data_IF_868195652540
#
_entry.id   IF_868195652540
#
_cell.length_a   1.000
_cell.length_b   1.000
_cell.length_c   1.000
_cell.angle_alpha   90.00
_cell.angle_beta   90.00
_cell.angle_gamma   90.00
#
_symmetry.space_group_name_H-M   'P 1'
#
loop_
_entity.id
_entity.type
_entity.pdbx_description
1 polymer ?
#
# COMPACT_ATOMS: atom_id res chain seq x y z
N UNK A 1 -6.57 -10.85 6.40
CA UNK A 1 -6.13 -9.71 7.30
C UNK A 1 -4.52 -10.56 7.37
N UNK A 2 -3.41 -9.28 6.99
CA UNK A 2 -1.95 -9.65 7.48
C UNK A 2 -1.60 -9.69 8.45
N UNK A 3 -0.71 -9.89 9.28
CA UNK A 3 -0.33 -10.81 10.32
C UNK A 3 0.07 -9.19 10.94
N UNK A 4 -0.15 -7.97 10.41
CA UNK A 4 0.53 -6.50 10.95
C UNK A 4 -0.84 -5.83 11.13
N UNK A 5 -2.02 -6.27 10.30
CA UNK A 5 -3.09 -5.75 10.51
C UNK A 5 -3.89 -6.50 11.62
N UNK A 6 -3.56 -7.75 12.30
CA UNK A 6 -3.86 -8.38 13.27
C UNK A 6 -3.23 -7.61 14.33
N UNK A 7 -2.20 -7.23 14.38
CA UNK A 7 -1.21 -6.64 15.44
C UNK A 7 -1.94 -5.24 15.68
N UNK A 8 -2.61 -4.19 15.09
CA UNK A 8 -2.71 -2.87 14.80
C UNK A 8 -4.23 -3.23 15.49
N UNK A 9 -5.21 -4.22 15.38
CA UNK A 9 -6.66 -4.50 15.65
C UNK A 9 -6.70 -4.68 17.08
N UNK A 10 -5.61 -5.68 17.56
CA UNK A 10 -5.27 -5.78 18.79
C UNK A 10 -4.97 -5.33 19.58
N UNK A 11 -4.15 -4.32 19.46
CA UNK A 11 -3.65 -2.96 20.07
C UNK A 11 -4.42 -1.96 20.08
N UNK A 12 -5.27 -0.99 19.21
CA UNK A 12 -6.73 -0.61 19.27
C UNK A 12 -7.73 -0.84 19.95
N UNK A 13 -8.43 -2.49 19.71
CA UNK A 13 -9.30 -2.92 20.75
C UNK A 13 -8.36 -3.08 22.24
N UNK A 14 -7.19 -3.21 22.54
CA UNK A 14 -6.67 -2.81 23.97
C UNK A 14 -6.63 -1.95 24.62
N UNK A 15 -6.28 -0.68 23.68
CA UNK A 15 -6.49 0.08 23.86
C UNK A 15 -7.52 1.48 24.36
N UNK A 16 -8.51 0.82 23.46
CA UNK A 16 -10.14 1.27 23.76
C UNK A 16 -10.89 0.59 25.21
N UNK A 17 -10.95 -0.68 24.89
CA UNK A 17 -10.87 -1.26 26.65
C UNK A 17 -10.17 -0.36 27.69
N UNK A 18 -9.19 -0.47 27.26
CA UNK A 18 -8.34 0.23 28.81
C UNK A 18 -9.19 1.67 28.84
N UNK A 19 -8.97 2.34 28.05
CA UNK A 19 -9.41 3.86 28.18
C UNK A 19 -11.25 3.52 28.48
N UNK A 20 -12.25 2.93 28.53
CA UNK A 20 -13.15 2.24 28.76
C UNK A 20 -13.00 2.22 30.49
N UNK A 21 -11.98 1.25 30.99
CA UNK A 21 -11.99 0.63 32.45
C UNK A 21 -11.48 1.81 33.01
N UNK A 22 -10.22 2.21 32.70
CA UNK A 22 -9.61 3.52 33.31
C UNK A 22 -10.97 4.48 33.70
N UNK A 23 -11.70 4.91 32.79
CA UNK A 23 -12.71 6.05 32.95
C UNK A 23 -14.04 5.48 33.90
N UNK A 24 -14.10 4.56 33.64
CA UNK A 24 -14.94 3.78 35.18
C UNK A 24 -14.36 3.91 36.26
N UNK A 25 -13.30 3.67 36.92
CA UNK A 25 -12.64 3.64 38.11
C UNK A 25 -12.22 5.14 38.33
N UNK A 26 -11.86 6.09 37.51
CA UNK A 26 -11.51 7.44 37.50
C UNK A 26 -12.73 8.53 38.36
N UNK A 27 -14.45 8.16 37.24
CA UNK A 27 -15.87 8.10 37.51
C UNK A 27 -16.56 8.00 38.25
N UNK A 28 -15.98 6.46 39.00
CA UNK A 28 -16.65 5.58 39.87
C UNK A 28 -17.78 5.09 39.29
N UNK A 29 -18.06 5.24 38.13
CA UNK A 29 -19.51 4.23 37.54
C UNK A 29 -20.12 3.61 37.90
N UNK A 30 -21.49 3.38 38.33
CA UNK A 30 -22.13 2.31 38.43
C UNK A 30 -22.36 0.91 37.82
N UNK A 31 -22.18 0.21 38.21
CA UNK A 31 -22.03 -1.15 38.08
C UNK A 31 -22.88 -1.35 36.71
N UNK A 32 -24.20 -1.12 36.71
CA UNK A 32 -25.53 -1.39 36.02
C UNK A 32 -24.82 -0.27 34.40
N UNK A 33 -23.90 1.00 34.45
CA UNK A 33 -23.61 1.64 33.72
C UNK A 33 -22.40 0.95 32.56
N UNK A 34 -21.84 0.29 33.69
CA UNK A 34 -20.61 -0.81 32.99
C UNK A 34 -20.83 -1.81 32.23
N UNK A 35 -21.82 -2.58 32.63
CA UNK A 35 -22.13 -3.83 32.35
C UNK A 35 -22.94 -3.01 31.12
N UNK A 36 -23.66 -2.44 31.16
CA UNK A 36 -24.43 -1.95 29.40
C UNK A 36 -23.40 -1.31 28.43
N UNK A 37 -21.99 -0.19 29.10
CA UNK A 37 -21.05 0.34 28.27
C UNK A 37 -20.30 -1.40 27.52
N UNK A 38 -20.08 -2.23 28.48
CA UNK A 38 -19.32 -3.90 27.61
C UNK A 38 -20.56 -4.25 26.93
N UNK A 39 -21.75 -4.28 27.06
CA UNK A 39 -22.52 -4.88 26.12
C UNK A 39 -22.65 -4.32 24.95
N UNK A 40 -22.56 -3.29 24.62
CA UNK A 40 -22.67 -1.93 23.40
C UNK A 40 -21.40 -2.27 23.00
N UNK A 41 -20.03 -2.51 23.42
CA UNK A 41 -18.85 -2.43 23.19
C UNK A 41 -18.86 -3.91 22.27
N UNK A 42 -19.08 -4.84 22.94
CA UNK A 42 -19.10 -6.30 22.84
C UNK A 42 -19.77 -6.22 21.11
N UNK A 43 -21.28 -5.74 21.36
CA UNK A 43 -21.84 -6.33 20.05
C UNK A 43 -21.17 -4.93 19.02
N UNK A 44 -20.63 -3.69 19.24
CA UNK A 44 -20.05 -3.41 17.69
C UNK A 44 -18.75 -4.23 17.78
N UNK A 45 -18.29 -4.81 18.32
CA UNK A 45 -17.03 -5.06 17.51
C UNK A 45 -17.44 -6.23 16.94
N UNK A 46 -18.39 -6.92 17.06
CA UNK A 46 -18.82 -7.99 16.58
C UNK A 46 -19.23 -7.25 15.40
N UNK A 47 -20.24 -6.46 14.87
CA UNK A 47 -20.61 -5.70 13.89
C UNK A 47 -19.44 -5.07 12.97
N UNK A 48 -18.53 -4.66 14.05
CA UNK A 48 -16.79 -4.20 12.86
C UNK A 48 -16.79 -5.44 12.19
N UNK A 49 -16.47 -6.71 12.67
CA UNK A 49 -15.70 -7.40 12.35
C UNK A 49 -16.75 -8.25 10.73
N UNK A 50 -17.64 -8.08 11.38
CA UNK A 50 -18.73 -8.48 10.23
C UNK A 50 -18.77 -7.46 9.00
N UNK A 51 -18.77 -6.18 9.50
CA UNK A 51 -18.20 -5.33 8.28
C UNK A 51 -17.17 -5.16 7.33
N UNK A 52 -16.13 -5.62 8.31
CA UNK A 52 -14.39 -5.41 7.88
C UNK A 52 -14.07 -7.04 7.31
N UNK A 53 -14.79 -7.68 7.58
CA UNK A 53 -14.25 -8.96 7.35
C UNK A 53 -15.48 -9.99 6.01
N UNK A 54 -16.50 -9.27 5.52
CA UNK A 54 -17.40 -10.22 4.72
C UNK A 54 -18.01 -8.91 4.43
N UNK A 55 -18.75 -7.54 4.68
CA UNK A 55 -19.29 -6.51 3.75
C UNK A 55 -18.83 -5.74 3.16
N UNK A 56 -17.65 -5.34 3.71
CA UNK A 56 -16.21 -4.25 3.36
C UNK A 56 -15.64 -4.75 1.92
N UNK A 57 -15.51 -6.10 2.07
CA UNK A 57 -14.27 -6.49 0.85
C UNK A 57 -15.03 -7.29 -0.26
N UNK A 58 -16.64 -8.05 0.14
CA UNK A 58 -17.47 -8.31 -1.06
C UNK A 58 -17.61 -7.13 -2.15
N UNK A 59 -18.34 -6.00 -1.33
CA UNK A 59 -19.33 -5.75 -2.04
C UNK A 59 -18.31 -4.18 -2.10
N UNK A 60 -18.16 -3.29 -1.85
CA UNK A 60 -17.22 -2.10 -1.59
C UNK A 60 -15.91 -2.03 -2.37
N UNK A 61 -14.91 -3.62 -2.70
CA UNK A 61 -14.16 -3.26 -3.56
C UNK A 61 -14.76 -3.77 -5.14
N UNK A 62 -15.71 -4.17 -5.02
CA UNK A 62 -16.69 -4.70 -6.30
C UNK A 62 -17.28 -4.01 -6.94
N UNK A 63 -17.26 -2.29 -6.22
CA UNK A 63 -18.29 -1.35 -6.88
C UNK A 63 -19.88 -1.84 -6.25
N UNK A 64 -20.33 -2.75 -6.15
CA UNK A 64 -21.29 -3.54 -5.60
C UNK A 64 -22.12 -2.71 -5.00
N UNK A 65 -22.70 -1.16 -5.15
CA UNK A 65 -23.32 -0.25 -4.05
C UNK A 65 -25.18 -0.59 -3.87
N UNK A 66 -25.44 -1.66 -4.53
CA UNK A 66 -26.68 -2.27 -3.83
C UNK A 66 -26.80 -3.44 -2.75
N UNK A 67 -25.87 -4.04 -3.12
CA UNK A 67 -25.31 -5.60 -2.32
C UNK A 67 -24.83 -4.58 -0.64
N UNK A 68 -24.28 -3.53 -0.69
CA UNK A 68 -22.96 -2.88 -0.21
C UNK A 68 -24.28 -2.48 1.04
N UNK A 69 -25.06 -1.59 0.33
CA UNK A 69 -26.32 -0.65 1.34
C UNK A 69 -27.30 -2.00 1.71
N UNK A 70 -27.51 -2.98 1.48
CA UNK A 70 -28.66 -4.05 1.90
C UNK A 70 -27.30 -4.89 3.11
N UNK A 71 -26.50 -5.35 2.61
CA UNK A 71 -24.95 -5.58 4.37
C UNK A 71 -25.08 -4.86 5.19
N UNK A 72 -25.29 -3.35 4.91
CA UNK A 72 -25.19 -2.34 6.17
C UNK A 72 -26.44 -2.53 6.88
N UNK A 73 -28.09 -2.43 5.82
CA UNK A 73 -29.16 -2.70 6.88
C UNK A 73 -29.32 -3.74 7.46
N UNK A 74 -28.78 -5.13 6.84
CA UNK A 74 -28.63 -6.56 7.86
C UNK A 74 -27.78 -5.96 8.55
N UNK A 75 -26.41 -5.32 8.83
CA UNK A 75 -25.51 -5.27 10.25
C UNK A 75 -26.29 -4.30 11.34
N UNK A 76 -26.77 -3.17 10.71
CA UNK A 76 -27.86 -2.39 11.88
C UNK A 76 -28.73 -3.17 12.23
N UNK A 77 -29.91 -4.01 11.48
CA UNK A 77 -30.71 -4.49 11.76
C UNK A 77 -30.61 -5.92 13.12
N UNK A 78 -29.04 -6.32 12.64
CA UNK A 78 -28.23 -7.14 13.44
C UNK A 78 -27.88 -7.14 15.10
N UNK A 79 -27.34 -5.50 14.79
CA UNK A 79 -27.35 -4.85 16.13
C UNK A 79 -27.92 -4.67 16.72
N UNK A 80 -29.26 -3.90 16.48
CA UNK A 80 -30.44 -3.95 17.25
C UNK A 80 -30.87 -4.88 17.71
N UNK A 81 -30.71 -6.16 17.07
CA UNK A 81 -31.63 -7.25 17.50
C UNK A 81 -30.56 -7.95 18.92
N UNK A 82 -29.22 -8.27 18.27
CA UNK A 82 -28.59 -8.84 19.45
C UNK A 82 -28.75 -7.64 20.49
N UNK A 83 -28.49 -6.49 20.54
CA UNK A 83 -28.19 -5.81 21.61
C UNK A 83 -29.91 -5.90 22.48
N UNK A 84 -31.02 -6.06 21.56
CA UNK A 84 -32.14 -6.51 22.41
C UNK A 84 -32.35 -7.59 23.21
N UNK A 85 -31.44 -8.68 22.69
CA UNK A 85 -31.58 -10.11 22.84
C UNK A 85 -30.78 -10.03 24.53
N UNK A 86 -29.55 -9.15 24.51
CA UNK A 86 -28.74 -8.71 25.30
C UNK A 86 -29.24 -7.71 26.57
N UNK A 87 -29.41 -6.61 26.36
CA UNK A 87 -29.89 -5.85 27.15
C UNK A 87 -31.29 -5.55 27.60
N UNK A 88 -32.21 -6.62 27.43
CA UNK A 88 -34.02 -6.78 27.31
C UNK A 88 -34.41 -7.81 28.37
N UNK A 89 -33.47 -8.86 27.51
CA UNK A 89 -34.18 -10.29 28.00
C UNK A 89 -32.88 -10.95 28.82
N UNK A 90 -31.48 -10.52 27.87
CA UNK A 90 -30.56 -11.42 29.17
C UNK A 90 -30.06 -10.83 30.47
N UNK A 91 -30.14 -9.66 30.39
CA UNK A 91 -29.93 -8.55 31.70
C UNK A 91 -31.09 -8.67 32.84
N UNK A 92 -32.44 -8.50 32.26
CA UNK A 92 -33.65 -8.88 32.96
C UNK A 92 -33.62 -10.35 33.96
N UNK A 93 -33.20 -10.93 33.10
CA UNK A 93 -32.61 -12.39 33.97
C UNK A 93 -32.19 -12.98 34.75
N UNK A 94 -30.69 -11.92 34.22
CA UNK A 94 -29.22 -12.14 35.54
C UNK A 94 -29.17 -11.37 36.40
N UNK A 95 -29.72 -9.75 35.93
CA UNK A 95 -29.23 -8.88 36.55
C UNK A 95 -30.66 -7.67 37.14
N UNK A 96 -31.65 -8.64 36.70
CA UNK A 96 -33.43 -7.83 37.27
C UNK A 96 -33.49 -6.43 37.07
N UNK A 97 -32.45 -5.87 36.10
CA UNK A 97 -32.74 -4.30 35.62
C UNK A 97 -33.03 -4.50 33.98
N UNK A 98 -34.32 -3.61 33.55
CA UNK A 98 -33.62 -2.89 32.31
C UNK A 98 -33.41 -1.78 31.78
N UNK A 99 -32.50 -1.55 30.58
CA UNK A 99 -32.32 -0.57 30.31
C UNK A 99 -33.00 0.53 29.57
N UNK A 100 -33.96 0.29 29.06
CA UNK A 100 -35.28 1.11 28.01
C UNK A 100 -36.83 1.06 29.06
N UNK A 101 -36.54 1.61 29.95
CA UNK A 101 -38.14 1.64 31.04
C UNK A 101 -38.37 3.26 30.32
N UNK A 102 -39.52 3.25 29.49
CA UNK A 102 -40.41 4.92 29.28
C UNK A 102 -40.22 5.48 28.00
N UNK A 103 -39.25 4.21 26.78
CA UNK A 103 -38.92 4.90 26.12
C UNK A 103 -39.93 4.50 24.49
N UNK A 104 -39.77 5.67 23.93
CA UNK A 104 -40.47 5.49 22.74
C UNK A 104 -39.87 4.72 21.57
N UNK A 105 -40.93 3.97 20.61
CA UNK A 105 -40.37 3.45 19.86
C UNK A 105 -39.28 4.41 18.41
N UNK A 106 -39.26 5.51 18.77
CA UNK A 106 -38.32 6.58 18.10
C UNK A 106 -37.32 6.63 18.95
N UNK A 107 -37.46 6.79 20.15
CA UNK A 107 -36.17 7.13 21.04
C UNK A 107 -35.19 5.50 21.34
N UNK A 108 -36.16 4.67 21.10
CA UNK A 108 -35.13 3.36 21.00
C UNK A 108 -34.47 3.53 19.55
N UNK A 109 -35.49 3.67 18.87
CA UNK A 109 -34.11 3.51 17.47
C UNK A 109 -33.16 4.39 17.09
N UNK A 110 -33.56 5.77 17.64
CA UNK A 110 -32.57 6.57 17.32
C UNK A 110 -31.20 5.96 18.33
N UNK A 111 -31.23 5.76 19.69
CA UNK A 111 -30.14 5.16 20.26
C UNK A 111 -28.95 4.28 19.92
N UNK A 112 -30.05 3.38 19.33
CA UNK A 112 -29.47 2.42 18.49
C UNK A 112 -28.74 2.77 17.05
N UNK A 113 -29.25 3.54 16.46
CA UNK A 113 -28.71 4.02 15.32
C UNK A 113 -27.08 4.46 15.71
N UNK A 114 -27.44 5.66 16.98
CA UNK A 114 -26.37 5.87 17.25
C UNK A 114 -25.12 5.18 17.37
N UNK A 115 -25.43 4.27 18.52
CA UNK A 115 -24.40 3.72 18.99
C UNK A 115 -24.14 2.45 17.66
N UNK A 116 -25.16 1.94 16.75
CA UNK A 116 -24.49 0.83 15.46
C UNK A 116 -23.40 1.89 14.53
N UNK A 117 -23.91 2.95 14.51
CA UNK A 117 -23.26 3.58 13.56
C UNK A 117 -21.69 4.11 13.62
N UNK A 118 -21.45 3.92 14.71
CA UNK A 118 -20.09 4.53 15.06
C UNK A 118 -19.42 3.07 14.71
N UNK A 119 -19.78 1.84 14.53
CA UNK A 119 -19.18 1.03 14.74
C UNK A 119 -19.11 0.32 13.15
N UNK A 120 -20.16 0.90 12.35
CA UNK A 120 -20.02 1.25 11.12
C UNK A 120 -18.72 2.26 10.26
N UNK A 121 -19.27 2.93 10.56
CA UNK A 121 -18.15 3.98 10.33
C UNK A 121 -17.00 3.52 10.37
N UNK A 122 -16.45 3.32 11.83
CA UNK A 122 -15.45 2.87 12.23
C UNK A 122 -14.63 1.63 11.20
N UNK A 123 -15.33 0.19 11.18
CA UNK A 123 -15.56 -0.25 10.23
C UNK A 123 -14.83 -0.29 8.55
N UNK A 124 -15.65 0.78 7.78
CA UNK A 124 -15.42 1.90 7.18
C UNK A 124 -14.20 2.41 6.60
N UNK A 125 -13.72 3.06 8.01
CA UNK A 125 -12.53 3.78 7.97
C UNK A 125 -11.43 3.12 8.30
N UNK A 126 -11.58 1.89 8.61
CA UNK A 126 -10.03 1.39 9.25
C UNK A 126 -10.01 0.13 8.21
N UNK A 127 -11.02 -0.12 7.35
CA UNK A 127 -11.08 -0.98 5.82
C UNK A 127 -10.28 -0.21 5.04
N UNK A 128 -11.05 1.11 5.11
CA UNK A 128 -10.59 1.79 3.28
C UNK A 128 -9.06 2.38 3.45
N UNK A 129 -8.63 2.61 4.82
CA UNK A 129 -7.03 2.36 5.08
C UNK A 129 -6.37 1.58 5.02
N UNK A 130 -6.90 0.55 5.35
CA UNK A 130 -5.91 -1.13 4.97
C UNK A 130 -5.61 -1.38 3.45
N UNK A 131 -7.07 -1.04 2.75
CA UNK A 131 -6.94 -1.37 1.54
C UNK A 131 -6.32 -0.49 0.71
N UNK A 132 -6.58 1.31 0.91
CA UNK A 132 -5.43 1.92 0.27
C UNK A 132 -3.88 2.17 0.62
N UNK A 133 -3.41 1.81 1.28
CA UNK A 133 -2.35 1.14 1.48
C UNK A 133 -1.71 -0.01 0.98
N UNK A 134 -2.93 -0.97 0.82
CA UNK A 134 -1.97 -2.36 0.26
C UNK A 134 -1.87 -1.34 -1.59
N UNK A 135 -3.20 -1.08 -2.03
CA UNK A 135 -3.37 -0.72 -3.43
C UNK A 135 -2.26 0.33 -3.31
N UNK A 136 -1.51 1.42 -2.72
CA UNK A 136 -0.70 1.93 -3.06
C UNK A 136 0.64 1.27 -3.34
N UNK A 137 0.89 0.50 -2.27
CA UNK A 137 1.91 -0.62 -2.32
C UNK A 137 1.81 -1.53 -3.98
N UNK A 138 0.96 -2.35 -3.97
CA UNK A 138 1.08 -3.07 -4.74
C UNK A 138 1.14 -1.94 -6.61
N UNK A 139 0.47 -0.78 -6.27
CA UNK A 139 0.42 0.41 -7.57
C UNK A 139 2.75 1.13 -7.78
N UNK A 140 2.90 0.94 -6.41
CA UNK A 140 4.50 1.27 -6.33
C UNK A 140 5.38 -0.10 -7.22
N UNK A 141 4.74 -1.10 -6.62
CA UNK A 141 5.38 -2.40 -7.18
C UNK A 141 5.25 -2.39 -8.87
N UNK A 142 3.78 -2.07 -9.25
CA UNK A 142 3.50 -2.22 -10.81
C UNK A 142 4.53 -0.75 -11.62
N UNK A 143 4.41 0.14 -11.03
CA UNK A 143 5.48 1.12 -11.65
C UNK A 143 6.58 1.05 -11.63
N UNK A 144 7.69 0.52 -11.02
CA UNK A 144 8.67 0.03 -11.03
C UNK A 144 8.69 -1.15 -11.79
N UNK A 145 8.65 -2.37 -11.79
CA UNK A 145 8.37 -3.11 -12.83
C UNK A 145 7.94 -2.59 -14.63
N UNK A 146 6.91 -1.69 -14.40
CA UNK A 146 6.80 -0.53 -15.78
C UNK A 146 7.77 -0.42 -16.48
N UNK A 147 8.57 0.03 -15.53
CA UNK A 147 10.00 1.21 -15.26
C UNK A 147 11.05 0.34 -16.32
N UNK A 148 10.77 -0.87 -15.16
CA UNK A 148 12.04 -1.83 -16.05
C UNK A 148 12.01 -2.35 -17.51
N UNK A 149 10.29 -2.47 -17.57
CA UNK A 149 9.77 -3.50 -18.48
C UNK A 149 10.26 -2.50 -20.18
N UNK A 150 9.62 -0.84 -19.74
CA UNK A 150 10.35 -0.01 -20.64
C UNK A 150 11.80 0.38 -20.74
N UNK A 151 12.17 -0.04 -19.58
CA UNK A 151 14.21 0.62 -19.86
C UNK A 151 14.73 -0.65 -21.02
N UNK A 152 13.94 -1.68 -20.29
CA UNK A 152 14.52 -3.06 -21.50
C UNK A 152 14.35 -2.70 -22.68
N UNK A 153 12.72 -2.41 -22.88
CA UNK A 153 12.67 -2.30 -24.45
C UNK A 153 13.25 -1.15 -25.26
N UNK A 154 13.50 -0.10 -24.73
CA UNK A 154 14.19 1.13 -24.91
C UNK A 154 15.76 0.36 -25.12
N UNK A 155 16.26 -0.42 -24.29
CA UNK A 155 17.20 -0.91 -25.00
C UNK A 155 17.26 -2.09 -25.94
N UNK A 156 16.23 -2.71 -26.46
CA UNK A 156 16.12 -3.49 -27.48
C UNK A 156 16.28 -2.68 -28.59
N UNK A 157 15.85 -1.45 -28.94
CA UNK A 157 15.59 -0.32 -30.52
C UNK A 157 16.80 -0.36 -30.81
N UNK A 158 18.04 0.11 -29.66
CA UNK A 158 19.27 -0.29 -30.15
C UNK A 158 20.00 -1.37 -30.58
N UNK A 159 20.09 -1.56 -31.42
CA UNK A 159 20.52 -3.16 -31.96
C UNK A 159 22.37 -3.04 -31.89
N UNK A 160 23.05 -3.41 -30.93
CA UNK A 160 23.95 -3.63 -30.50
C UNK A 160 25.20 -4.24 -31.20
N UNK A 161 24.44 -4.94 -32.18
CA UNK A 161 25.70 -6.06 -32.73
C UNK A 161 25.83 -4.99 -34.54
N UNK A 162 24.37 -4.72 -34.85
CA UNK A 162 24.43 -3.30 -36.21
C UNK A 162 25.74 -2.55 -35.83
N UNK A 163 25.51 -1.74 -34.31
CA UNK A 163 26.29 -0.66 -33.98
C UNK A 163 27.31 -0.75 -33.82
N UNK A 164 28.01 -2.36 -33.61
CA UNK A 164 29.13 -2.61 -33.52
C UNK A 164 29.73 -2.63 -35.22
N UNK A 165 29.38 -3.31 -35.70
CA UNK A 165 29.70 -3.20 -37.08
C UNK A 165 29.78 -2.31 -37.77
N UNK A 166 28.86 -1.09 -37.58
CA UNK A 166 28.88 -0.13 -38.46
C UNK A 166 30.34 0.57 -37.51
N UNK A 167 30.57 0.48 -36.48
CA UNK A 167 31.55 1.39 -35.95
C UNK A 167 32.97 0.59 -36.06
N UNK A 168 33.13 -0.86 -36.27
CA UNK A 168 34.19 -1.38 -37.11
C UNK A 168 34.30 -1.07 -38.21
N UNK A 169 33.70 -1.23 -39.17
CA UNK A 169 33.74 -0.94 -40.63
C UNK A 169 33.91 0.79 -40.81
N UNK A 170 33.92 1.65 -40.11
CA UNK A 170 34.40 2.64 -40.18
C UNK A 170 35.67 2.77 -39.53
N UNK A 171 36.05 2.40 -38.25
CA UNK A 171 37.42 2.13 -37.73
C UNK A 171 38.39 1.57 -38.92
N UNK A 172 37.85 0.36 -39.86
CA UNK A 172 38.42 -0.52 -41.08
C UNK A 172 38.96 1.13 -42.07
N UNK A 173 38.11 1.98 -42.26
CA UNK A 173 38.44 2.94 -43.02
C UNK A 173 38.90 3.66 -42.70
N UNK A 174 38.68 4.25 -41.54
CA UNK A 174 39.72 5.51 -40.76
C UNK A 174 41.33 4.79 -40.77
N UNK A 175 41.24 3.25 -40.08
CA UNK A 175 42.80 3.00 -39.93
C UNK A 175 43.91 4.03 -40.96
N UNK A 176 43.96 3.72 -41.95
CA UNK A 176 44.78 3.82 -43.24
C UNK A 176 45.06 5.46 -43.72
N UNK A 177 44.07 5.94 -42.95
CA UNK A 177 43.96 7.73 -43.35
C UNK A 177 44.27 8.53 -41.97
N UNK A 178 44.08 7.87 -41.12
CA UNK A 178 44.19 8.96 -39.89
C UNK A 178 44.01 7.93 -38.55
N UNK A 179 45.47 7.47 -37.79
CA UNK A 179 45.81 7.38 -36.55
C UNK A 179 44.82 7.45 -35.29
N UNK A 180 44.71 9.40 -35.36
CA UNK A 180 43.90 9.79 -34.25
C UNK A 180 42.32 9.55 -34.53
N UNK A 181 41.47 9.58 -35.92
CA UNK A 181 40.73 8.99 -35.99
C UNK A 181 40.00 7.90 -35.95
N UNK A 182 40.65 6.78 -36.02
CA UNK A 182 40.65 5.31 -36.05
C UNK A 182 41.03 5.02 -34.90
N UNK A 183 41.49 6.03 -33.61
CA UNK A 183 41.63 5.77 -32.36
C UNK A 183 40.13 6.51 -31.96
N UNK A 184 40.11 7.42 -32.03
CA UNK A 184 38.22 8.02 -31.75
C UNK A 184 37.18 7.33 -31.81
N UNK A 185 37.43 6.41 -32.95
CA UNK A 185 36.07 5.62 -33.53
C UNK A 185 36.40 4.16 -32.42
N UNK A 186 37.47 3.80 -32.41
CA UNK A 186 37.44 2.31 -31.69
C UNK A 186 36.93 2.92 -29.74
N UNK A 187 37.52 3.93 -29.44
CA UNK A 187 37.19 4.55 -27.88
C UNK A 187 35.34 4.88 -28.14
N UNK A 188 35.16 4.74 -29.10
CA UNK A 188 33.51 5.70 -29.20
C UNK A 188 32.72 3.87 -29.18
N UNK A 189 33.07 2.62 -29.86
CA UNK A 189 32.80 1.48 -30.37
C UNK A 189 32.97 0.97 -28.90
N UNK A 190 34.11 0.78 -27.72
CA UNK A 190 34.02 0.61 -26.37
C UNK A 190 33.45 1.09 -25.40
N UNK A 191 32.93 2.64 -25.75
CA UNK A 191 32.16 3.41 -25.02
C UNK A 191 30.41 3.26 -25.22
N UNK A 192 30.04 2.88 -26.29
CA UNK A 192 28.86 2.15 -26.79
C UNK A 192 28.51 0.63 -25.90
N UNK A 193 29.83 0.25 -26.35
CA UNK A 193 30.07 -1.31 -25.16
C UNK A 193 29.11 -1.33 -24.33
N UNK A 194 29.92 -0.28 -23.79
CA UNK A 194 29.89 -0.39 -21.99
C UNK A 194 28.36 -0.10 -21.72
N UNK A 195 28.18 0.82 -22.25
CA UNK A 195 26.71 1.66 -22.13
C UNK A 195 25.50 1.09 -22.59
N UNK A 196 25.49 -0.17 -23.39
CA UNK A 196 24.28 -1.52 -24.10
C UNK A 196 24.78 -2.52 -23.39
N UNK A 197 25.68 -3.00 -22.80
CA UNK A 197 26.03 -4.25 -22.52
C UNK A 197 26.47 -4.36 -21.05
N UNK A 198 27.13 -3.61 -20.38
CA UNK A 198 27.95 -3.85 -18.96
C UNK A 198 26.85 -3.12 -17.50
N UNK A 199 25.85 -1.71 -18.48
CA UNK A 199 25.08 -1.60 -17.54
C UNK A 199 24.05 -2.22 -17.31
N UNK A 200 24.18 -3.42 -17.18
CA UNK A 200 22.96 -4.31 -17.28
C UNK A 200 22.90 -5.43 -16.36
N UNK A 201 24.50 -5.65 -15.64
CA UNK A 201 24.32 -6.54 -14.74
C UNK A 201 22.99 -6.96 -14.05
N UNK A 202 23.49 -8.04 -13.75
CA UNK A 202 21.61 -8.82 -13.13
C UNK A 202 21.89 -8.32 -11.72
N UNK A 203 22.66 -7.76 -10.97
CA UNK A 203 22.75 -7.62 -9.62
C UNK A 203 22.75 -5.96 -8.98
N UNK A 204 22.95 -5.29 -10.61
CA UNK A 204 23.13 -3.71 -10.50
C UNK A 204 24.41 -2.97 -10.49
N UNK A 205 25.44 -4.38 -10.06
CA UNK A 205 26.52 -4.12 -9.89
C UNK A 205 27.49 -4.37 -11.17
N UNK A 206 28.38 -3.45 -11.29
CA UNK A 206 29.52 -3.60 -12.47
C UNK A 206 31.39 -3.47 -11.93
N UNK A 207 31.90 -3.90 -12.08
CA UNK A 207 33.29 -3.63 -11.88
C UNK A 207 34.24 -1.99 -12.20
N UNK A 208 34.58 -1.85 -11.28
CA UNK A 208 34.97 -0.88 -10.73
C UNK A 208 36.34 0.07 -12.38
N UNK A 209 36.78 -0.78 -12.51
CA UNK A 209 38.11 -1.04 -13.67
C UNK A 209 36.90 -0.49 -14.81
N UNK A 210 35.85 -1.22 -15.25
CA UNK A 210 35.21 -1.06 -16.18
C UNK A 210 34.36 0.50 -16.77
N UNK A 211 34.29 1.03 -15.28
CA UNK A 211 33.88 2.24 -15.17
C UNK A 211 34.99 3.66 -15.22
N UNK A 212 35.98 3.48 -14.42
CA UNK A 212 37.47 3.67 -15.14
C UNK A 212 37.38 3.99 -16.12
N UNK A 213 37.68 2.61 -17.08
CA UNK A 213 37.85 2.58 -18.83
C UNK A 213 37.26 3.33 -19.27
N UNK A 214 36.06 3.20 -18.93
CA UNK A 214 35.05 4.07 -19.44
C UNK A 214 34.90 5.46 -19.70
N UNK A 215 35.42 6.28 -17.99
CA UNK A 215 35.95 7.66 -17.82
C UNK A 215 36.85 8.06 -18.83
N UNK A 216 38.05 7.11 -18.53
CA UNK A 216 39.22 7.69 -19.55
C UNK A 216 39.00 7.54 -20.96
N UNK A 217 37.66 7.00 -21.55
CA UNK A 217 37.93 6.84 -23.05
C UNK A 217 36.82 8.19 -23.28
N UNK A 218 35.92 8.60 -22.39
CA UNK A 218 35.30 9.39 -22.58
C UNK A 218 36.03 10.72 -22.25
N UNK A 219 37.11 10.89 -21.52
CA UNK A 219 37.89 12.43 -21.21
C UNK A 219 38.89 11.87 -22.51
N UNK A 220 39.48 11.16 -23.26
CA UNK A 220 40.05 11.32 -24.38
C UNK A 220 39.53 11.61 -25.69
N UNK A 221 38.25 10.98 -25.70
CA UNK A 221 37.02 11.62 -26.99
C UNK A 221 37.43 13.12 -26.81
N UNK A 222 36.86 13.14 -25.80
CA UNK A 222 36.40 14.31 -25.53
C UNK A 222 37.67 15.88 -25.62
N UNK A 223 38.81 15.29 -25.38
CA UNK A 223 40.34 15.89 -25.30
C UNK A 223 40.42 16.33 -26.72
N UNK A 224 40.46 15.24 -27.81
CA UNK A 224 40.27 15.21 -29.27
C UNK A 224 39.42 16.54 -29.72
N UNK A 225 38.76 17.22 -28.97
CA UNK A 225 38.11 18.08 -29.54
C UNK A 225 38.64 19.55 -28.80
N UNK A 226 39.63 19.64 -28.29
CA UNK A 226 40.59 20.42 -28.05
C UNK A 226 41.59 20.23 -27.97
N UNK A 227 42.42 21.13 -29.49
CA UNK A 227 43.96 21.54 -30.77
C UNK A 227 44.40 21.39 -28.94
N UNK A 228 45.97 21.02 -29.33
CA UNK A 228 46.94 20.90 -28.45
C UNK A 228 47.05 22.24 -28.00
N UNK A 229 46.84 23.30 -27.69
CA UNK A 229 47.06 24.52 -26.87
C UNK A 229 46.50 25.46 -25.74
N UNK A 230 45.31 24.29 -25.01
CA UNK A 230 44.32 25.75 -24.51
C UNK A 230 45.07 24.93 -22.91
N UNK A 231 46.08 25.77 -22.57
CA UNK A 231 46.64 26.08 -20.77
C UNK A 231 45.53 27.46 -20.41
#
# INVERSE_FOLDING_TARGET
MTKKEIRYHLIGWTLYLLYIVVGFLIYKVPFKTQIWSYSITFVKLIEFYVMYLWVLPRFLNKGKIPQLIGGIVVAMASFILIRFLLEEVAFDYFFHFHNYFGYTALSYSLDNVYFGSSGIVLSIAVYSSFDSLKIARENKSLREEKTQAELAFLKTQINPHFLYNTLNYIYSLAYPVSDKLADAVIKLSQMMRYMLTESASADGTVDLQKEVDYIENYISIYQLRFEEGFY
#
